data_IF_587273310147
#
_entry.id   IF_587273310147
#
_cell.length_a   1.000
_cell.length_b   1.000
_cell.length_c   1.000
_cell.angle_alpha   90.00
_cell.angle_beta   90.00
_cell.angle_gamma   90.00
#
_symmetry.space_group_name_H-M   'P 1'
#
loop_
_entity.id
_entity.type
_entity.pdbx_description
1 polymer ?
#
# COMPACT_ATOMS: atom_id res chain seq x y z
N UNK A 1 -16.73 -3.45 -1.85
CA UNK A 1 -16.36 -2.89 -0.28
C UNK A 1 -14.88 -3.44 -0.78
N UNK A 2 -14.24 -2.37 -0.06
CA UNK A 2 -12.53 -2.51 -0.29
C UNK A 2 -11.73 -3.26 0.63
N UNK A 3 -10.48 -3.38 0.45
CA UNK A 3 -10.10 -4.66 1.10
C UNK A 3 -8.81 -3.75 1.34
N UNK A 4 -7.93 -3.65 2.78
CA UNK A 4 -6.88 -2.58 3.45
C UNK A 4 -6.12 -3.79 3.58
N UNK A 5 -4.41 -4.07 2.85
CA UNK A 5 -3.60 -4.69 3.86
C UNK A 5 -2.99 -4.15 4.44
N UNK A 6 -2.72 -2.66 4.84
CA UNK A 6 -2.15 -2.38 6.08
C UNK A 6 -2.36 -0.81 6.53
N UNK A 7 -2.49 -0.22 7.47
CA UNK A 7 -2.36 1.02 7.39
C UNK A 7 -1.42 1.47 8.91
N UNK A 8 -0.46 2.45 8.34
CA UNK A 8 0.34 3.25 8.46
C UNK A 8 0.11 4.61 9.33
N UNK A 9 0.25 4.36 10.47
CA UNK A 9 -1.10 5.63 11.25
C UNK A 9 -0.14 6.94 10.99
N UNK A 10 1.43 6.86 10.84
CA UNK A 10 2.33 8.12 10.50
C UNK A 10 3.32 7.96 9.33
N UNK A 11 3.67 8.75 8.58
CA UNK A 11 4.33 8.43 7.62
C UNK A 11 5.12 10.17 6.99
N UNK A 12 5.68 10.67 6.91
CA UNK A 12 6.42 11.75 6.30
C UNK A 12 7.19 11.76 4.76
N UNK A 13 7.03 10.08 4.55
CA UNK A 13 7.60 9.95 2.97
C UNK A 13 6.62 10.01 1.64
N UNK A 14 5.61 9.77 2.54
CA UNK A 14 4.23 9.20 1.60
C UNK A 14 3.46 10.72 1.17
N UNK A 15 4.54 11.80 1.24
CA UNK A 15 3.43 13.12 0.70
C UNK A 15 4.13 14.65 1.89
N UNK A 16 3.71 15.37 1.68
CA UNK A 16 4.23 16.42 2.62
C UNK A 16 3.50 16.38 4.06
N UNK A 17 4.20 16.84 4.86
CA UNK A 17 3.57 16.48 6.39
C UNK A 17 3.77 15.36 6.93
N UNK A 18 3.41 15.11 7.83
CA UNK A 18 2.48 14.04 8.91
C UNK A 18 1.30 13.49 8.30
N UNK A 19 1.24 12.20 7.90
CA UNK A 19 0.49 11.42 7.06
C UNK A 19 0.05 10.32 7.45
N UNK A 20 -1.32 9.59 7.72
CA UNK A 20 -1.79 8.53 7.98
C UNK A 20 -1.99 7.48 6.71
N UNK A 21 -1.66 6.38 6.14
CA UNK A 21 -1.54 6.23 4.35
C UNK A 21 -2.34 4.56 4.89
N UNK A 22 -2.90 4.49 4.08
CA UNK A 22 -3.95 3.25 3.99
C UNK A 22 -3.35 2.51 2.83
N UNK A 23 -2.71 1.35 2.83
CA UNK A 23 -2.23 0.50 1.84
C UNK A 23 -3.75 -0.71 1.36
N UNK A 24 -4.35 -0.22 0.15
CA UNK A 24 -4.86 -1.55 -0.64
C UNK A 24 -4.40 -2.86 -0.83
N UNK A 25 -5.62 -3.44 -0.81
CA UNK A 25 -4.89 -5.00 -0.84
C UNK A 25 -5.11 -4.72 -2.71
N UNK A 26 -4.66 -5.70 -3.54
CA UNK A 26 -4.74 -5.67 -5.32
C UNK A 26 -4.14 -4.69 -5.99
N UNK A 27 -2.89 -5.29 -7.02
CA UNK A 27 -2.50 -4.52 -7.91
C UNK A 27 -1.71 -5.46 -8.76
N UNK A 28 -2.22 -5.33 -10.25
CA UNK A 28 -1.91 -6.45 -11.33
C UNK A 28 -0.89 -6.43 -11.88
N UNK A 29 0.26 -5.21 -11.50
CA UNK A 29 0.96 -4.67 -12.41
C UNK A 29 2.20 -5.47 -12.38
N UNK A 30 3.01 -6.59 -11.24
CA UNK A 30 3.36 -7.43 -11.20
C UNK A 30 5.18 -6.83 -10.96
N UNK A 31 5.32 -5.87 -11.05
CA UNK A 31 6.85 -5.11 -11.15
C UNK A 31 7.85 -5.69 -10.21
N UNK A 32 8.99 -6.14 -10.96
CA UNK A 32 10.15 -6.79 -10.71
C UNK A 32 11.13 -6.11 -9.55
N UNK A 33 10.94 -4.77 -9.13
CA UNK A 33 10.91 -4.11 -7.71
C UNK A 33 10.14 -3.37 -6.69
N UNK A 34 9.16 -4.44 -7.16
CA UNK A 34 8.06 -3.94 -6.00
C UNK A 34 8.24 -4.23 -4.44
N UNK A 35 8.01 -2.86 -3.80
CA UNK A 35 8.74 -2.75 -2.03
C UNK A 35 7.29 -3.76 -1.75
N UNK A 36 6.33 -3.68 -2.03
CA UNK A 36 4.81 -4.44 -1.55
C UNK A 36 4.26 -5.89 -2.63
N UNK A 37 4.96 -6.98 -3.11
CA UNK A 37 4.80 -7.94 -3.77
C UNK A 37 4.00 -8.64 -3.42
N UNK A 38 3.31 -8.73 -1.71
CA UNK A 38 2.45 -9.37 -1.47
C UNK A 38 0.85 -8.88 -1.31
N UNK A 39 1.10 -7.19 -1.53
CA UNK A 39 -0.22 -7.08 -2.38
C UNK A 39 -0.80 -6.70 -3.62
N UNK A 40 -0.17 -7.78 -4.35
CA UNK A 40 -0.51 -8.38 -6.06
C UNK A 40 -1.91 -9.00 -6.22
N UNK A 41 -1.86 -10.04 -5.20
CA UNK A 41 -3.61 -10.76 -4.82
C UNK A 41 -4.14 -9.97 -4.03
N UNK A 42 -5.64 -10.13 -5.33
CA UNK A 42 -6.50 -10.43 -4.30
C UNK A 42 -6.96 -11.41 -3.94
N UNK A 43 -6.93 -11.44 -2.32
CA UNK A 43 -7.13 -12.48 -1.80
C UNK A 43 -9.13 -12.50 -1.37
#
# INVERSE_FOLDING_TARGET
MGRIQSIQSFSTLDGPGARCVVFFQGCPVGCIFCHNPDSWELQ
#
